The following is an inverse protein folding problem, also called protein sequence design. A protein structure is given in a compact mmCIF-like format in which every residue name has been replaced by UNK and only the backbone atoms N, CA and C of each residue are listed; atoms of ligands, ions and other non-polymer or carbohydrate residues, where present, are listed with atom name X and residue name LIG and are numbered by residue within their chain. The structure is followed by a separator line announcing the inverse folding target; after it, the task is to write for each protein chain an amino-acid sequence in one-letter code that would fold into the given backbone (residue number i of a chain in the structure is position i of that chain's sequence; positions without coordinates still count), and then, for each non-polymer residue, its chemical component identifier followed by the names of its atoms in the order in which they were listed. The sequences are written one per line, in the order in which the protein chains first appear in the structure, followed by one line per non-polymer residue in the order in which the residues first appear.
data_IF_902359816317
#
_entry.id   IF_902359816317
#
_cell.length_a   1.000
_cell.length_b   1.000
_cell.length_c   1.000
_cell.angle_alpha   90.00
_cell.angle_beta   90.00
_cell.angle_gamma   90.00
#
_symmetry.space_group_name_H-M   'P 1'
#
loop_
_entity.id
_entity.type
_entity.pdbx_description
1 polymer ?
#
# COMPACT_ATOMS: atom_id res chain seq x y z
N UNK A 1 26.59 8.51 19.72
CA UNK A 1 24.97 9.25 19.12
C UNK A 1 24.76 9.66 20.94
N UNK A 2 24.75 10.41 20.78
CA UNK A 2 23.75 11.42 22.15
C UNK A 2 22.28 10.79 22.47
N UNK A 3 22.21 10.30 23.44
CA UNK A 3 20.69 9.94 23.65
C UNK A 3 19.80 10.96 23.41
N UNK A 4 20.06 12.32 23.13
CA UNK A 4 19.57 13.57 23.39
C UNK A 4 19.12 13.42 21.69
N UNK A 5 20.25 13.62 20.53
CA UNK A 5 20.30 13.41 19.57
C UNK A 5 19.23 12.35 18.94
N UNK A 6 19.33 11.08 19.98
CA UNK A 6 18.51 10.11 18.86
C UNK A 6 16.93 10.38 19.36
N UNK A 7 16.61 10.93 20.44
CA UNK A 7 15.28 11.41 20.62
C UNK A 7 14.42 12.40 19.77
N UNK A 8 15.72 13.79 19.35
CA UNK A 8 15.01 14.89 18.32
C UNK A 8 14.69 13.91 16.89
N UNK A 9 15.75 12.59 16.57
CA UNK A 9 15.34 12.02 15.35
C UNK A 9 13.96 11.51 15.30
N UNK A 10 13.95 11.02 16.66
CA UNK A 10 12.83 10.19 16.29
C UNK A 10 11.53 11.48 16.44
N UNK A 11 11.59 12.44 16.98
CA UNK A 11 10.44 13.68 16.83
C UNK A 11 10.51 14.10 15.51
N UNK A 12 11.19 14.11 15.27
CA UNK A 12 11.46 14.88 13.92
C UNK A 12 10.86 13.47 12.60
N UNK A 13 11.25 12.01 13.30
CA UNK A 13 10.83 11.17 12.10
C UNK A 13 9.35 11.18 12.04
N UNK A 14 8.33 11.03 13.41
CA UNK A 14 7.20 11.06 13.33
C UNK A 14 6.44 12.03 12.76
N UNK A 15 6.97 13.46 13.16
CA UNK A 15 6.49 14.66 12.73
C UNK A 15 6.37 14.56 11.26
N UNK A 16 7.96 13.95 10.39
CA UNK A 16 7.73 13.92 9.65
C UNK A 16 6.52 13.08 8.25
N UNK A 17 6.28 11.84 9.47
CA UNK A 17 5.52 11.04 9.10
C UNK A 17 3.84 11.27 8.93
N UNK A 18 3.44 11.98 10.02
CA UNK A 18 2.01 12.47 10.22
C UNK A 18 2.14 13.96 9.12
N UNK A 19 2.98 14.66 8.75
CA UNK A 19 2.88 15.59 7.65
C UNK A 19 2.89 14.40 5.88
N UNK A 20 3.69 13.48 6.12
CA UNK A 20 3.32 12.87 4.84
C UNK A 20 2.04 12.27 4.61
N UNK A 21 1.09 11.51 5.68
CA UNK A 21 0.10 11.73 5.93
C UNK A 21 -0.80 12.43 5.42
N UNK A 22 -0.49 13.69 5.96
CA UNK A 22 -1.48 14.77 5.70
C UNK A 22 -1.44 15.45 4.05
N UNK A 23 -0.41 14.69 3.59
CA UNK A 23 0.16 15.57 2.25
C UNK A 23 0.93 16.43 1.95
N UNK A 24 1.50 16.95 3.02
CA UNK A 24 2.15 18.08 3.35
C UNK A 24 3.61 17.80 3.00
N UNK A 25 3.85 17.12 1.58
CA UNK A 25 5.17 16.40 1.28
C UNK A 25 6.74 17.50 1.46
N UNK A 26 6.62 18.37 1.18
CA UNK A 26 7.62 19.24 1.78
C UNK A 26 7.99 19.53 2.68
N UNK A 27 6.87 19.50 3.67
CA UNK A 27 7.57 19.45 5.31
C UNK A 27 8.07 17.90 6.06
N UNK A 28 7.62 16.69 5.17
CA UNK A 28 7.61 15.87 5.49
C UNK A 28 8.76 15.19 5.23
N UNK A 29 9.30 16.01 3.67
CA UNK A 29 10.66 15.83 3.52
C UNK A 29 11.94 16.31 4.44
N UNK A 30 11.50 16.93 5.13
CA UNK A 30 12.41 18.68 5.59
C UNK A 30 12.41 18.05 6.74
N UNK A 31 11.38 17.48 7.43
CA UNK A 31 11.67 16.50 8.87
C UNK A 31 12.25 15.24 8.85
N UNK A 32 12.01 14.42 7.71
CA UNK A 32 12.58 13.22 7.43
C UNK A 32 14.31 13.56 6.75
N UNK A 33 14.54 14.58 6.14
CA UNK A 33 16.10 15.19 6.20
C UNK A 33 16.52 15.28 7.63
N UNK A 34 16.46 16.00 8.32
CA UNK A 34 16.66 16.37 9.81
C UNK A 34 16.89 14.90 10.38
N UNK A 35 15.79 14.34 10.32
CA UNK A 35 15.88 12.70 10.96
C UNK A 35 16.81 12.02 10.50
N UNK A 36 17.33 11.66 9.45
CA UNK A 36 18.10 10.93 8.77
C UNK A 36 19.46 11.66 9.04
N UNK A 37 20.08 13.25 8.50
CA UNK A 37 21.13 13.43 9.19
C UNK A 37 21.53 13.01 10.84
N UNK A 38 20.68 13.33 11.80
CA UNK A 38 20.92 12.97 13.29
C UNK A 38 21.06 11.51 13.55
N UNK A 39 20.98 10.75 12.56
CA UNK A 39 20.57 8.83 12.69
C UNK A 39 21.95 8.19 11.74
N UNK A 40 22.73 7.47 12.61
CA UNK A 40 23.72 6.87 12.02
C UNK A 40 23.36 5.99 10.69
N UNK A 41 23.62 6.14 9.25
CA UNK A 41 23.68 5.64 8.21
C UNK A 41 23.23 4.03 7.84
N UNK A 42 23.87 3.29 8.86
CA UNK A 42 24.04 1.94 8.97
C UNK A 42 23.43 1.54 9.95
N UNK A 43 22.49 1.94 10.64
CA UNK A 43 21.31 1.86 11.97
C UNK A 43 19.63 1.04 11.04
N UNK A 44 19.55 0.58 11.72
CA UNK A 44 18.04 -0.13 11.42
C UNK A 44 16.88 1.15 11.26
N UNK A 45 17.08 1.91 12.32
CA UNK A 45 16.03 3.23 12.39
C UNK A 45 16.36 4.09 11.56
N UNK A 46 17.99 4.38 11.29
CA UNK A 46 18.55 5.53 10.06
C UNK A 46 18.10 4.96 8.36
N UNK A 47 18.04 3.31 8.42
CA UNK A 47 17.27 2.91 7.32
C UNK A 47 15.79 3.26 6.94
N UNK A 48 14.90 3.06 7.99
CA UNK A 48 13.70 2.77 7.99
C UNK A 48 13.46 4.39 8.31
N UNK A 49 14.01 5.56 8.62
CA UNK A 49 14.17 6.87 7.87
C UNK A 49 13.90 7.25 6.80
N UNK A 50 15.00 6.55 6.41
CA UNK A 50 15.69 7.09 4.54
C UNK A 50 15.21 6.10 3.58
N UNK A 51 13.92 5.31 4.01
CA UNK A 51 12.99 4.44 2.96
C UNK A 51 11.96 5.65 2.87
N UNK A 52 11.27 6.01 4.11
CA UNK A 52 10.20 7.01 4.48
C UNK A 52 10.51 8.36 3.49
N UNK A 53 11.92 8.77 3.70
CA UNK A 53 12.47 10.06 2.88
C UNK A 53 12.09 9.50 1.56
N UNK A 54 12.89 8.26 0.32
CA UNK A 54 12.13 7.96 -0.72
C UNK A 54 11.13 8.08 -0.93
N UNK A 55 10.26 7.36 0.08
CA UNK A 55 8.73 7.98 -0.89
C UNK A 55 8.22 9.03 -0.70
N UNK A 56 8.54 10.22 0.90
CA UNK A 56 8.52 11.65 0.71
C UNK A 56 9.16 12.33 -0.95
N UNK A 57 10.18 12.02 -1.05
CA UNK A 57 10.69 12.50 -2.35
C UNK A 57 10.45 12.16 -3.50
N UNK A 58 9.61 10.67 -3.50
CA UNK A 58 8.77 10.67 -4.68
C UNK A 58 6.93 11.39 -4.90
N UNK A 59 6.70 11.61 -3.53
CA UNK A 59 5.56 12.12 -3.36
C UNK A 59 5.59 13.59 -3.84
N UNK A 60 7.01 14.33 -3.25
CA UNK A 60 6.88 15.15 -3.45
C UNK A 60 7.62 16.11 -4.85
N UNK A 61 7.44 14.99 -6.31
CA UNK A 61 8.13 14.85 -7.19
C UNK A 61 9.84 15.29 -7.18
N UNK A 62 10.30 14.91 -6.24
CA UNK A 62 11.62 14.84 -6.66
C UNK A 62 12.38 13.18 -6.55
N UNK A 63 11.81 13.09 -8.03
CA UNK A 63 11.93 11.63 -8.43
C UNK A 63 13.96 11.69 -8.29
N UNK A 64 14.47 11.81 -8.73
CA UNK A 64 15.94 11.69 -9.29
C UNK A 64 16.38 11.20 -7.69
N UNK A 65 16.12 12.46 -6.83
CA UNK A 65 16.72 12.00 -5.10
C UNK A 65 15.92 10.97 -4.69
N UNK A 66 14.99 10.20 -4.83
CA UNK A 66 14.06 9.45 -4.55
C UNK A 66 15.74 7.78 -4.74
N UNK A 67 15.43 8.01 -6.26
CA UNK A 67 16.17 6.84 -7.17
C UNK A 67 17.64 7.13 -6.37
N UNK A 68 18.06 8.02 -6.48
CA UNK A 68 19.34 8.36 -5.98
C UNK A 68 19.87 7.73 -4.40
N UNK A 69 18.67 8.10 -3.68
CA UNK A 69 18.97 7.57 -2.72
C UNK A 69 18.47 5.81 -2.34
N UNK A 70 17.45 5.57 -3.05
CA UNK A 70 17.26 4.18 -3.32
C UNK A 70 18.53 3.13 -3.81
N UNK A 71 19.32 4.30 -4.27
CA UNK A 71 20.69 3.41 -5.21
C UNK A 71 21.69 3.11 -4.05
N UNK A 72 22.12 4.07 -2.79
CA UNK A 72 22.54 4.01 -1.95
C UNK A 72 21.98 2.97 -1.08
N UNK A 73 20.78 3.01 -0.46
CA UNK A 73 20.13 2.16 0.45
C UNK A 73 20.12 0.26 0.26
N UNK A 74 20.05 0.28 -1.40
CA UNK A 74 20.43 -1.47 -1.84
C UNK A 74 21.98 -1.87 -1.16
N UNK A 75 22.47 -1.27 -0.77
CA UNK A 75 23.69 -1.92 0.06
C UNK A 75 23.52 -1.53 1.15
N UNK A 76 22.42 -0.90 1.97
CA UNK A 76 22.53 -1.05 3.65
C UNK A 76 22.61 -2.37 4.21
N UNK A 77 24.04 -2.28 5.25
CA UNK A 77 23.98 -4.04 5.79
C UNK A 77 22.31 -4.79 6.78
N UNK A 78 21.27 -3.60 6.91
CA UNK A 78 20.20 -4.45 7.08
C UNK A 78 19.39 -5.05 5.83
N UNK A 79 19.20 -6.30 5.71
CA UNK A 79 18.32 -6.73 5.02
C UNK A 79 17.23 -6.45 4.25
N UNK A 80 16.29 -5.94 5.33
CA UNK A 80 14.99 -5.00 5.31
C UNK A 80 14.70 -4.09 4.54
N UNK A 81 15.91 -3.07 5.06
CA UNK A 81 15.85 -1.99 4.10
C UNK A 81 16.42 -2.01 2.83
N UNK A 82 17.48 -2.83 2.68
CA UNK A 82 18.26 -2.88 1.20
C UNK A 82 17.36 -3.63 0.35
N UNK A 83 16.39 -4.80 0.88
CA UNK A 83 15.23 -5.35 0.04
C UNK A 83 14.08 -4.01 -0.43
N UNK A 84 13.80 -3.60 0.41
CA UNK A 84 12.86 -2.51 0.11
C UNK A 84 13.46 -1.23 -1.02
N UNK A 85 14.51 -1.22 -0.68
CA UNK A 85 14.98 0.06 -1.61
C UNK A 85 15.24 -0.72 -2.83
N UNK A 86 15.58 -1.87 -3.03
CA UNK A 86 15.52 -2.68 -4.51
C UNK A 86 14.04 -2.85 -5.13
N UNK A 87 13.47 -2.87 -4.42
CA UNK A 87 12.26 -3.04 -5.15
C UNK A 87 11.12 -1.66 -5.31
N UNK A 88 11.43 -0.72 -4.67
CA UNK A 88 10.91 0.73 -4.93
C UNK A 88 12.11 1.37 -6.20
N UNK A 89 13.47 0.93 -6.34
CA UNK A 89 14.21 1.48 -7.51
C UNK A 89 13.90 1.02 -8.71
N UNK A 90 13.06 -0.90 -8.52
CA UNK A 90 12.93 -1.27 -9.46
C UNK A 90 11.51 -0.76 -10.17
N UNK A 91 10.72 0.27 -9.24
CA UNK A 91 9.18 0.73 -9.80
C UNK A 91 9.66 2.34 -10.26
N UNK A 92 10.57 2.57 -9.60
CA UNK A 92 10.91 4.35 -10.18
C UNK A 92 11.72 4.43 -11.53
N UNK A 93 12.49 3.36 -11.57
CA UNK A 93 12.83 2.74 -13.06
C UNK A 93 12.10 2.35 -13.59
N UNK A 94 11.51 1.93 -13.99
CA UNK A 94 10.64 1.64 -14.45
C UNK A 94 10.41 1.90 -16.04
N UNK A 95 9.99 1.64 -17.48
CA UNK A 95 10.09 2.58 -19.01
C UNK A 95 8.56 2.40 -18.41
N UNK A 96 8.21 3.49 -19.03
CA UNK A 96 6.88 4.33 -19.66
C UNK A 96 6.74 3.33 -20.61
N UNK A 97 5.34 2.70 -20.24
CA UNK A 97 4.95 1.38 -21.51
C UNK A 97 4.32 2.25 -22.47
N UNK A 98 4.58 2.31 -23.69
CA UNK A 98 3.65 2.95 -25.22
C UNK A 98 3.09 2.74 -25.51
N UNK A 99 2.10 3.82 -25.59
CA UNK A 99 0.57 3.34 -26.18
C UNK A 99 0.48 3.54 -27.36
N UNK A 100 0.74 2.52 -28.32
CA UNK A 100 0.12 2.55 -29.60
C UNK A 100 -0.94 3.57 -30.16
N UNK A 101 -1.66 4.00 -31.36
CA UNK A 101 -3.14 4.08 -31.42
C UNK A 101 -3.85 3.40 -32.06
N UNK A 102 -3.17 2.43 -32.69
CA UNK A 102 -4.16 1.40 -33.24
C UNK A 102 -5.03 0.57 -32.11
N UNK A 103 -4.32 0.63 -30.88
CA UNK A 103 -5.11 -0.39 -29.58
C UNK A 103 -5.71 0.65 -29.04
N UNK A 104 -5.82 2.04 -29.15
CA UNK A 104 -6.63 2.74 -28.79
C UNK A 104 -8.13 3.31 -28.84
N UNK A 105 -9.29 3.44 -28.64
CA UNK A 105 -10.41 4.12 -29.13
C UNK A 105 -10.41 5.63 -28.69
N UNK A 106 -10.22 6.21 -29.92
CA UNK A 106 -10.47 7.71 -29.75
C UNK A 106 -11.23 8.40 -29.07
N UNK A 107 -11.74 9.04 -28.18
CA UNK A 107 -12.57 9.59 -27.24
C UNK A 107 -12.49 10.87 -28.15
N UNK A 108 -14.18 11.00 -28.98
CA UNK A 108 -14.36 12.23 -29.58
C UNK A 108 -14.72 13.28 -28.65
N UNK A 109 -14.06 14.47 -29.09
CA UNK A 109 -13.99 16.08 -28.12
C UNK A 109 -15.73 15.86 -27.87
N UNK A 110 -15.86 16.47 -26.73
CA UNK A 110 -17.26 16.33 -26.09
C UNK A 110 -17.85 17.85 -25.94
N UNK A 111 -16.84 18.48 -25.96
CA UNK A 111 -16.96 19.91 -25.61
C UNK A 111 -17.68 20.68 -26.92
N UNK A 112 -17.78 20.36 -27.79
CA UNK A 112 -18.58 20.83 -29.50
C UNK A 112 -19.35 20.41 -29.00
N UNK A 113 -20.53 19.57 -27.97
CA UNK A 113 -21.93 18.91 -28.39
C UNK A 113 -22.54 20.26 -27.35
N UNK A 114 -23.43 20.65 -28.22
CA UNK A 114 -24.64 21.50 -27.64
C UNK A 114 -25.43 20.69 -26.51
N UNK A 115 -25.41 21.95 -25.28
CA UNK A 115 -26.20 20.67 -23.90
C UNK A 115 -27.59 20.41 -24.64
N UNK A 116 -27.70 20.04 -25.28
CA UNK A 116 -29.25 20.24 -25.73
C UNK A 116 -29.70 18.80 -26.64
N UNK A 117 -28.77 18.13 -26.81
CA UNK A 117 -29.15 16.88 -27.67
C UNK A 117 -28.54 15.39 -26.97
N UNK A 118 -28.06 15.53 -25.95
CA UNK A 118 -28.07 14.39 -24.48
C UNK A 118 -29.54 14.45 -24.31
N UNK A 119 -30.62 13.87 -25.12
CA UNK A 119 -31.82 13.43 -24.82
C UNK A 119 -31.43 11.78 -24.84
N UNK A 120 -30.50 11.07 -23.74
CA UNK A 120 -30.74 9.76 -23.87
C UNK A 120 -32.45 9.58 -23.02
N UNK A 121 -33.52 9.26 -23.30
CA UNK A 121 -34.55 9.36 -23.49
C UNK A 121 -34.25 7.60 -22.94
N UNK A 122 -34.70 7.21 -21.81
CA UNK A 122 -34.83 5.85 -21.29
C UNK A 122 -36.18 5.66 -21.72
N UNK A 123 -36.84 5.51 -23.10
CA UNK A 123 -38.41 5.59 -23.50
C UNK A 123 -37.78 4.12 -23.18
N UNK A 124 -38.69 3.19 -21.62
CA UNK A 124 -39.19 1.99 -22.07
C UNK A 124 -40.44 2.17 -22.88
N UNK A 125 -39.89 1.70 -24.03
CA UNK A 125 -41.08 1.28 -25.12
C UNK A 125 -40.87 -0.25 -25.36
N UNK A 126 -41.66 -1.43 -24.31
CA UNK A 126 -42.56 -2.71 -24.81
C UNK A 126 -42.81 -2.69 -26.54
N UNK A 127 -41.79 -2.65 -27.21
CA UNK A 127 -41.90 -3.48 -28.50
C UNK A 127 -40.72 -4.72 -29.11
N UNK A 128 -41.96 -6.01 -29.30
CA UNK A 128 -41.27 -7.14 -29.96
C UNK A 128 -40.95 -6.95 -31.56
N UNK A 129 -39.68 -6.93 -31.30
CA UNK A 129 -39.21 -7.51 -32.60
C UNK A 129 -37.88 -8.13 -33.09
N UNK A 130 -38.07 -9.00 -33.94
CA UNK A 130 -36.76 -10.21 -33.73
C UNK A 130 -35.37 -9.18 -34.03
N UNK A 131 -34.47 -8.99 -33.44
CA UNK A 131 -32.90 -8.94 -33.34
C UNK A 131 -32.39 -9.72 -33.54
N UNK A 132 -31.85 -10.35 -34.38
CA UNK A 132 -30.39 -11.80 -34.35
C UNK A 132 -29.29 -10.79 -33.28
N UNK A 133 -29.20 -11.85 -32.28
CA UNK A 133 -28.39 -11.79 -31.34
C UNK A 133 -26.98 -11.10 -31.59
N UNK A 134 -26.11 -10.59 -31.91
CA UNK A 134 -24.67 -10.61 -32.04
C UNK A 134 -24.20 -11.48 -30.20
N UNK A 135 -22.91 -12.43 -30.22
CA UNK A 135 -22.81 -13.11 -28.95
C UNK A 135 -22.36 -11.72 -27.95
N UNK A 136 -22.92 -11.28 -27.33
CA UNK A 136 -22.21 -10.74 -25.77
C UNK A 136 -21.48 -10.97 -25.04
N UNK A 137 -20.22 -9.74 -25.25
CA UNK A 137 -18.69 -10.38 -24.38
C UNK A 137 -18.89 -11.37 -23.10
N UNK A 138 -18.36 -12.07 -22.72
CA UNK A 138 -18.79 -12.94 -21.52
C UNK A 138 -18.62 -12.35 -20.73
N UNK A 139 -19.37 -11.65 -19.73
CA UNK A 139 -19.32 -11.30 -18.41
C UNK A 139 -19.00 -12.48 -17.85
N UNK A 140 -17.91 -12.23 -16.84
CA UNK A 140 -17.76 -13.03 -15.61
C UNK A 140 -18.47 -13.30 -15.02
N UNK A 141 -18.39 -14.63 -14.93
CA UNK A 141 -19.61 -15.67 -14.30
C UNK A 141 -19.13 -15.18 -12.82
N UNK A 142 -20.28 -14.75 -12.37
CA UNK A 142 -20.30 -14.58 -10.92
C UNK A 142 -19.89 -16.26 -9.87
N UNK A 143 -18.55 -16.32 -9.35
CA UNK A 143 -18.18 -17.49 -8.66
C UNK A 143 -19.32 -17.67 -7.74
N UNK A 144 -19.83 -18.81 -8.30
CA UNK A 144 -20.54 -19.36 -7.07
C UNK A 144 -20.18 -20.11 -5.95
N UNK A 145 -20.79 -19.37 -5.00
CA UNK A 145 -20.04 -19.61 -3.22
C UNK A 145 -20.71 -20.60 -3.18
N UNK A 146 -21.27 -21.80 -3.72
CA UNK A 146 -21.88 -23.38 -3.46
C UNK A 146 -20.26 -23.99 -3.77
N UNK A 147 -19.82 -23.96 -4.73
CA UNK A 147 -18.24 -24.15 -5.20
C UNK A 147 -17.24 -24.13 -4.35
N UNK A 148 -16.98 -22.84 -3.38
CA UNK A 148 -16.14 -23.07 -2.29
C UNK A 148 -16.28 -23.69 -0.68
N UNK A 149 -15.33 -24.13 -0.66
CA UNK A 149 -15.34 -25.22 0.38
C UNK A 149 -15.37 -24.73 1.58
N UNK A 150 -16.72 -24.03 2.22
CA UNK A 150 -17.44 -23.72 2.99
C UNK A 150 -17.02 -24.59 4.61
N UNK A 151 -16.63 -25.53 4.33
CA UNK A 151 -16.15 -26.89 5.83
C UNK A 151 -15.84 -26.24 6.90
N UNK A 152 -16.16 -26.45 7.90
CA UNK A 152 -15.20 -25.41 9.23
C UNK A 152 -14.07 -26.41 9.32
N UNK A 153 -13.16 -26.11 9.56
CA UNK A 153 -11.98 -26.12 9.92
C UNK A 153 -11.73 -27.03 11.30
N UNK A 154 -11.79 -28.44 11.76
CA UNK A 154 -11.66 -29.17 13.11
C UNK A 154 -10.65 -28.20 14.17
N UNK A 155 -9.07 -28.22 13.14
CA UNK A 155 -8.29 -27.32 13.82
C UNK A 155 -8.02 -26.19 14.30
N UNK A 156 -9.67 -25.50 14.46
CA UNK A 156 -9.92 -23.81 14.90
C UNK A 156 -10.21 -24.34 16.55
N UNK A 157 -11.08 -25.78 16.13
CA UNK A 157 -11.74 -26.00 17.45
C UNK A 157 -10.72 -26.54 18.28
N UNK A 158 -10.30 -27.28 18.09
CA UNK A 158 -9.20 -27.60 18.81
C UNK A 158 -7.73 -26.74 19.31
N UNK A 159 -7.18 -25.67 18.62
CA UNK A 159 -6.90 -24.68 18.94
C UNK A 159 -7.02 -24.01 19.98
N UNK A 160 -8.32 -23.61 19.94
CA UNK A 160 -9.06 -22.71 20.81
C UNK A 160 -9.12 -23.45 22.55
N UNK A 161 -9.75 -25.30 22.21
CA UNK A 161 -9.43 -25.85 23.29
C UNK A 161 -7.88 -25.66 23.76
N UNK A 162 -7.16 -26.16 22.94
CA UNK A 162 -5.56 -26.11 23.92
C UNK A 162 -5.35 -24.48 24.55
N UNK A 163 -5.53 -23.67 23.64
CA UNK A 163 -5.37 -22.11 24.15
C UNK A 163 -6.07 -21.99 25.31
N UNK A 164 -7.59 -22.43 26.09
CA UNK A 164 -8.15 -22.57 27.22
C UNK A 164 -7.88 -23.43 28.05
N UNK A 165 -7.08 -24.33 28.09
CA UNK A 165 -6.48 -25.36 28.58
C UNK A 165 -5.41 -24.37 29.04
N UNK A 166 -4.39 -24.33 27.98
CA UNK A 166 -3.24 -23.55 28.40
C UNK A 166 -3.46 -22.45 29.79
N UNK A 167 -4.44 -21.18 29.11
CA UNK A 167 -4.62 -20.53 30.33
C UNK A 167 -5.15 -20.73 31.68
N UNK A 168 -6.03 -22.18 31.34
CA UNK A 168 -6.70 -22.70 32.62
C UNK A 168 -5.05 -22.85 33.22
N UNK A 169 -4.28 -23.62 33.04
CA UNK A 169 -3.59 -24.15 33.72
C UNK A 169 -2.51 -23.03 34.16
N UNK A 170 -1.82 -21.55 33.44
CA UNK A 170 -1.60 -20.73 34.05
C UNK A 170 -1.73 -20.24 35.23
N UNK A 171 -3.11 -19.70 35.08
CA UNK A 171 -4.21 -19.68 36.48
C UNK A 171 -4.14 -20.28 37.74
N UNK A 172 -4.04 -21.54 37.32
CA UNK A 172 -4.07 -22.74 38.36
C UNK A 172 -2.64 -22.79 39.07
N UNK A 173 -1.73 -22.31 38.22
CA UNK A 173 -0.49 -22.15 38.49
C UNK A 173 -0.48 -20.75 39.46
N UNK A 174 -0.81 -19.91 39.11
CA UNK A 174 -0.28 -18.48 39.67
C UNK A 174 -1.20 -18.62 41.22
N UNK A 175 -2.32 -19.62 41.40
CA UNK A 175 -3.11 -19.42 42.36
C UNK A 175 -2.29 -20.90 43.52
N UNK A 176 -1.66 -21.37 43.26
CA UNK A 176 -1.21 -22.96 43.55
C UNK A 176 0.28 -22.25 44.57
N UNK A 177 0.80 -21.21 43.55
CA UNK A 177 2.00 -20.78 43.68
C UNK A 177 2.43 -20.21 45.04
N UNK A 178 1.43 -19.73 46.03
CA UNK A 178 1.77 -18.63 47.07
C UNK A 178 1.84 -19.23 48.06
N UNK A 179 2.40 -20.05 48.99
CA UNK A 179 2.76 -20.35 49.98
C UNK A 179 3.25 -19.51 50.62
N UNK A 180 2.71 -18.80 51.81
CA UNK A 180 3.41 -18.00 52.65
C UNK A 180 5.09 -18.22 53.54
#
# INVERSE_FOLDING_TARGET
MSTESLEIAKTRYQTGKVAFENGQYREAVENLEKASALLARNSRLGGEVEIHLVTAYEAAGRTDDAIALCERLKRHPYFETSKQARQMLYILKAPKLKRPSEWMTEIPDLGALPDNELKISVAAKSSKSSVQQKPKPTEPEFIDLSQVNTRDNRFIWVALIAIGLTISYLVWLSFSGTPG
#
